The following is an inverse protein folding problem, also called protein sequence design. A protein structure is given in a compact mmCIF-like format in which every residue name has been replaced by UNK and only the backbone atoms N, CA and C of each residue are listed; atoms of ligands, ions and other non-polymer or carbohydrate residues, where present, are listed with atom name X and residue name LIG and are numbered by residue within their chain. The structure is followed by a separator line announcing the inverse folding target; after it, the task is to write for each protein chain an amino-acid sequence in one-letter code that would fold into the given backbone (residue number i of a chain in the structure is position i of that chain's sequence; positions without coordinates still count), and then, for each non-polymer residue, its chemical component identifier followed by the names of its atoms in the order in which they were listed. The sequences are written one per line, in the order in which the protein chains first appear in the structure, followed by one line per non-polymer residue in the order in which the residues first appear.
data_IF_035216922951
#
_entry.id   IF_035216922951
#
_cell.length_a   1.000
_cell.length_b   1.000
_cell.length_c   1.000
_cell.angle_alpha   90.00
_cell.angle_beta   90.00
_cell.angle_gamma   90.00
#
_symmetry.space_group_name_H-M   'P 1'
#
loop_
_entity.id
_entity.type
_entity.pdbx_description
1 polymer ?
#
# COMPACT_ATOMS: atom_id res chain seq x y z
N UNK A 1 37.71 -16.38 -9.76
CA UNK A 1 37.46 -17.71 -9.52
C UNK A 1 37.38 -18.67 -11.35
N UNK A 2 38.40 -19.64 -11.38
CA UNK A 2 38.62 -19.83 -12.57
C UNK A 2 37.45 -21.34 -12.53
N UNK A 3 36.58 -21.45 -13.56
CA UNK A 3 35.57 -22.02 -13.78
C UNK A 3 35.82 -23.57 -13.87
N UNK A 4 35.51 -24.23 -13.31
CA UNK A 4 35.92 -25.94 -13.31
C UNK A 4 36.04 -26.83 -14.31
N UNK A 5 36.93 -27.58 -14.55
CA UNK A 5 36.91 -28.18 -16.30
C UNK A 5 35.96 -28.93 -16.32
N UNK A 6 34.90 -29.88 -15.75
CA UNK A 6 34.17 -30.44 -15.63
C UNK A 6 32.84 -29.56 -16.25
N UNK A 7 32.31 -28.55 -15.67
CA UNK A 7 31.35 -27.26 -16.25
C UNK A 7 31.69 -26.68 -17.59
N UNK A 8 33.27 -26.72 -17.67
CA UNK A 8 33.32 -26.63 -19.28
C UNK A 8 33.09 -27.49 -20.30
N UNK A 9 33.81 -28.57 -20.07
CA UNK A 9 33.27 -29.97 -21.21
C UNK A 9 32.09 -29.66 -21.26
N UNK A 10 31.02 -29.97 -19.68
CA UNK A 10 29.26 -29.35 -20.33
C UNK A 10 28.98 -28.42 -21.20
N UNK A 11 29.43 -27.09 -20.91
CA UNK A 11 29.04 -26.11 -21.84
C UNK A 11 29.37 -26.33 -23.34
N UNK A 12 30.74 -26.94 -23.28
CA UNK A 12 30.96 -27.52 -24.83
C UNK A 12 29.91 -28.24 -25.42
N UNK A 13 30.16 -29.29 -25.01
CA UNK A 13 28.95 -30.44 -25.24
C UNK A 13 27.57 -29.58 -25.79
N UNK A 14 26.67 -28.82 -24.15
CA UNK A 14 25.95 -28.51 -24.99
C UNK A 14 26.13 -26.87 -26.11
N UNK A 15 27.19 -26.32 -26.44
CA UNK A 15 27.35 -25.54 -27.13
C UNK A 15 27.12 -26.24 -28.94
N UNK A 16 27.76 -27.26 -28.98
CA UNK A 16 27.80 -28.13 -29.93
C UNK A 16 26.29 -28.77 -30.40
N UNK A 17 25.88 -29.16 -29.44
CA UNK A 17 23.98 -29.59 -29.65
C UNK A 17 23.10 -28.77 -29.79
N UNK A 18 23.61 -27.55 -29.14
CA UNK A 18 22.27 -26.25 -29.55
C UNK A 18 22.66 -25.48 -30.60
N UNK A 19 23.85 -25.23 -31.14
CA UNK A 19 24.11 -24.18 -31.99
C UNK A 19 24.58 -23.05 -31.72
N UNK A 20 24.55 -22.63 -30.17
CA UNK A 20 24.00 -21.26 -29.56
C UNK A 20 25.07 -20.85 -28.78
N UNK A 21 25.47 -19.92 -28.95
CA UNK A 21 26.69 -18.40 -27.99
C UNK A 21 26.28 -19.10 -26.45
N UNK A 22 26.89 -20.34 -25.35
CA UNK A 22 26.74 -20.18 -24.27
C UNK A 22 27.56 -19.76 -22.56
N UNK A 23 27.33 -19.62 -22.19
CA UNK A 23 28.02 -19.26 -20.81
C UNK A 23 28.05 -19.55 -19.43
N UNK A 24 28.70 -20.21 -18.61
CA UNK A 24 28.28 -20.62 -17.47
C UNK A 24 28.44 -19.44 -16.35
N UNK A 25 27.46 -19.43 -15.52
CA UNK A 25 27.77 -18.34 -14.23
C UNK A 25 27.43 -19.11 -13.04
N UNK A 26 28.30 -18.47 -12.25
CA UNK A 26 28.59 -19.20 -10.87
C UNK A 26 27.46 -18.18 -9.86
N UNK A 27 26.70 -18.83 -9.53
CA UNK A 27 25.93 -18.08 -8.46
C UNK A 27 25.03 -19.37 -7.32
N UNK A 28 25.35 -18.28 -5.47
CA UNK A 28 25.48 -19.40 -4.95
C UNK A 28 25.60 -21.04 -4.44
N UNK A 29 26.92 -21.16 -4.99
CA UNK A 29 27.87 -21.89 -5.24
C UNK A 29 27.42 -23.06 -6.47
N UNK A 30 26.50 -22.50 -6.83
CA UNK A 30 26.05 -23.28 -8.54
C UNK A 30 26.51 -23.03 -9.54
N UNK A 31 27.01 -23.96 -10.73
CA UNK A 31 26.59 -23.32 -12.11
C UNK A 31 25.57 -23.63 -12.63
N UNK A 32 25.15 -21.87 -13.62
CA UNK A 32 24.12 -22.25 -14.52
C UNK A 32 24.48 -21.63 -16.09
N UNK A 33 23.63 -22.66 -16.58
CA UNK A 33 24.13 -22.19 -18.33
C UNK A 33 23.13 -21.06 -18.72
N UNK A 34 24.09 -20.45 -19.53
CA UNK A 34 22.59 -19.04 -19.92
C UNK A 34 23.46 -19.14 -21.00
N UNK A 35 22.28 -18.26 -22.46
CA UNK A 35 22.26 -18.01 -23.28
C UNK A 35 23.23 -16.88 -23.50
N UNK A 36 24.32 -16.56 -24.02
CA UNK A 36 25.15 -14.93 -24.31
C UNK A 36 24.92 -14.69 -25.72
N UNK A 37 23.82 -13.89 -25.77
CA UNK A 37 23.16 -13.16 -27.30
C UNK A 37 24.02 -11.47 -26.77
N UNK A 38 23.86 -10.63 -28.18
CA UNK A 38 23.66 -9.67 -27.74
C UNK A 38 22.30 -9.25 -28.61
N UNK A 39 21.97 -7.40 -27.94
CA UNK A 39 20.24 -7.23 -28.77
C UNK A 39 20.75 -5.87 -28.94
N UNK A 40 20.06 -5.06 -30.21
CA UNK A 40 20.77 -3.70 -30.32
C UNK A 40 19.54 -2.97 -29.02
N UNK A 41 20.98 -1.85 -28.64
CA UNK A 41 20.04 -1.16 -27.74
C UNK A 41 20.09 0.48 -28.31
N UNK A 42 18.72 0.85 -29.18
CA UNK A 42 18.32 1.75 -29.57
C UNK A 42 18.82 3.37 -28.85
N UNK A 43 18.67 3.08 -27.70
CA UNK A 43 19.12 4.28 -26.66
C UNK A 43 20.71 4.35 -26.37
N UNK A 44 21.33 3.24 -26.45
CA UNK A 44 22.96 3.52 -26.19
C UNK A 44 24.02 3.35 -27.59
N UNK A 45 22.82 3.13 -28.60
CA UNK A 45 23.42 3.02 -30.37
C UNK A 45 24.28 2.03 -30.46
N UNK A 46 24.12 0.74 -29.81
CA UNK A 46 25.26 -0.28 -29.82
C UNK A 46 24.58 -1.62 -28.95
N UNK A 47 25.28 -2.60 -29.19
CA UNK A 47 25.06 -4.02 -28.69
C UNK A 47 25.09 -4.57 -27.37
N UNK A 48 24.13 -4.17 -26.58
CA UNK A 48 23.74 -4.85 -25.04
C UNK A 48 23.54 -6.63 -25.25
N UNK A 49 24.93 -6.82 -24.62
CA UNK A 49 24.82 -8.01 -23.70
C UNK A 49 23.61 -8.58 -23.19
N UNK A 50 22.64 -9.93 -23.76
CA UNK A 50 21.64 -10.30 -22.91
C UNK A 50 21.90 -11.51 -22.34
N UNK A 51 21.86 -12.05 -21.50
CA UNK A 51 22.19 -13.19 -20.88
C UNK A 51 20.25 -14.20 -20.56
N UNK A 52 20.15 -15.45 -21.32
CA UNK A 52 19.28 -15.69 -21.12
C UNK A 52 19.11 -17.08 -20.15
N UNK A 53 18.71 -17.45 -19.08
CA UNK A 53 18.78 -18.35 -18.38
C UNK A 53 17.97 -20.13 -18.91
N UNK A 54 19.06 -20.78 -18.82
CA UNK A 54 18.65 -22.36 -19.66
C UNK A 54 17.94 -23.40 -18.67
N UNK A 55 19.62 -23.38 -17.39
CA UNK A 55 19.12 -24.40 -16.62
C UNK A 55 20.32 -24.61 -15.77
N UNK A 56 20.42 -25.30 -14.66
CA UNK A 56 21.06 -25.67 -13.91
C UNK A 56 22.00 -27.19 -14.33
N UNK A 57 23.71 -26.87 -14.30
CA UNK A 57 24.74 -26.91 -14.53
C UNK A 57 24.99 -27.99 -13.68
N UNK A 58 25.16 -29.71 -13.73
CA UNK A 58 25.32 -30.70 -12.86
C UNK A 58 26.22 -31.70 -13.49
N UNK A 59 26.62 -32.63 -12.97
CA UNK A 59 27.46 -33.22 -13.28
C UNK A 59 27.02 -34.42 -13.87
N UNK A 60 25.85 -34.76 -14.11
CA UNK A 60 24.92 -35.58 -14.92
C UNK A 60 24.48 -34.66 -16.20
N UNK A 61 24.92 -33.63 -16.70
CA UNK A 61 24.81 -32.82 -17.82
C UNK A 61 23.62 -30.96 -17.51
N UNK A 62 22.87 -30.68 -18.05
CA UNK A 62 22.24 -29.45 -17.93
C UNK A 62 20.60 -30.10 -17.21
N UNK A 63 19.83 -29.45 -16.37
CA UNK A 63 18.57 -29.58 -15.86
C UNK A 63 18.22 -28.33 -16.48
N UNK A 64 17.34 -28.82 -17.86
CA UNK A 64 16.89 -27.37 -18.51
C UNK A 64 15.78 -27.06 -17.87
N UNK A 65 16.11 -25.80 -17.03
CA UNK A 65 14.70 -25.40 -17.09
C UNK A 65 13.32 -25.65 -18.42
N UNK A 66 12.12 -26.48 -18.10
CA UNK A 66 11.37 -26.47 -18.70
C UNK A 66 10.70 -25.11 -18.72
N UNK A 67 10.96 -24.40 -20.19
CA UNK A 67 10.74 -22.88 -19.97
C UNK A 67 8.73 -23.78 -21.39
N UNK A 68 8.13 -23.27 -20.28
CA UNK A 68 6.64 -23.54 -21.17
C UNK A 68 6.83 -22.41 -21.98
N UNK A 69 6.70 -22.14 -23.03
CA UNK A 69 6.83 -21.07 -24.44
C UNK A 69 5.72 -20.84 -24.43
N UNK A 70 4.95 -19.39 -23.59
CA UNK A 70 4.26 -19.12 -23.14
C UNK A 70 4.21 -17.80 -24.74
N UNK A 71 3.18 -17.60 -25.01
CA UNK A 71 2.78 -16.88 -26.42
C UNK A 71 1.84 -15.95 -26.45
N UNK A 72 0.98 -15.96 -25.13
CA UNK A 72 0.20 -15.27 -24.74
C UNK A 72 0.11 -14.57 -23.34
N UNK A 73 0.41 -13.07 -23.04
CA UNK A 73 0.61 -12.65 -21.93
C UNK A 73 -0.89 -11.19 -21.73
N UNK A 74 -0.63 -11.28 -20.44
CA UNK A 74 -2.15 -10.12 -20.17
C UNK A 74 -1.38 -8.69 -20.18
N UNK A 75 -1.63 -8.02 -21.00
CA UNK A 75 -1.68 -6.22 -21.87
C UNK A 75 -2.21 -5.21 -20.84
N UNK A 76 -3.47 -5.22 -21.05
CA UNK A 76 -3.69 -3.77 -20.98
C UNK A 76 -4.02 -4.26 -19.30
N UNK A 77 -4.27 -4.63 -17.83
CA UNK A 77 -4.10 -4.61 -16.52
C UNK A 77 -2.13 -4.16 -16.45
N UNK A 78 -1.23 -5.04 -16.88
CA UNK A 78 -0.55 -4.81 -16.54
C UNK A 78 0.22 -3.33 -17.27
N UNK A 79 -0.31 -3.20 -18.30
CA UNK A 79 0.53 -1.99 -18.92
C UNK A 79 -0.30 -0.80 -17.97
N UNK A 80 -1.49 -0.78 -17.25
CA UNK A 80 -2.09 0.03 -17.25
C UNK A 80 -1.50 0.65 -15.66
N UNK A 81 -1.05 -0.87 -14.69
CA UNK A 81 -0.56 -0.34 -13.44
C UNK A 81 1.17 -0.18 -13.88
N UNK A 82 1.83 -0.15 -14.65
CA UNK A 82 2.87 0.18 -15.25
C UNK A 82 3.56 1.81 -15.24
N UNK A 83 2.16 2.42 -16.35
CA UNK A 83 1.87 3.88 -16.43
C UNK A 83 1.62 4.14 -15.41
N UNK A 84 0.93 3.99 -14.41
CA UNK A 84 0.26 4.47 -13.23
C UNK A 84 1.22 4.51 -11.97
N UNK A 85 2.40 3.89 -12.77
CA UNK A 85 3.64 3.60 -11.41
C UNK A 85 4.72 4.29 -11.92
N UNK A 86 4.63 4.92 -12.75
CA UNK A 86 6.37 5.18 -13.25
C UNK A 86 7.16 6.81 -11.81
N UNK A 87 6.07 7.19 -11.16
CA UNK A 87 6.58 7.83 -10.18
C UNK A 87 7.65 6.59 -9.25
N UNK A 88 6.76 5.61 -9.17
CA UNK A 88 6.83 4.85 -7.50
C UNK A 88 8.70 3.84 -8.38
N UNK A 89 8.37 3.72 -9.78
CA UNK A 89 9.60 2.82 -10.56
C UNK A 89 10.89 3.87 -10.27
N UNK A 90 11.01 5.59 -10.21
CA UNK A 90 11.33 5.65 -10.44
C UNK A 90 12.33 5.85 -8.69
N UNK A 91 11.67 6.13 -7.89
CA UNK A 91 11.93 5.65 -6.62
C UNK A 91 12.63 4.45 -6.16
N UNK A 92 12.00 3.47 -6.19
CA UNK A 92 12.89 2.00 -6.23
C UNK A 92 13.78 2.13 -7.06
N UNK A 93 13.77 2.37 -8.64
CA UNK A 93 15.53 2.93 -9.03
C UNK A 93 16.79 3.39 -8.25
N UNK A 94 15.80 4.78 -7.27
CA UNK A 94 17.22 5.15 -7.14
C UNK A 94 17.63 4.63 -5.47
N UNK A 95 16.55 3.78 -4.96
CA UNK A 95 16.50 3.58 -3.52
C UNK A 95 16.76 1.86 -3.30
N UNK A 96 16.48 1.17 -4.22
CA UNK A 96 16.88 -0.54 -5.06
C UNK A 96 16.99 -0.44 -6.13
N UNK A 97 18.19 -0.04 -6.58
CA UNK A 97 18.75 0.04 -8.05
C UNK A 97 18.83 -1.45 -9.01
N UNK A 98 19.46 -2.57 -8.15
CA UNK A 98 19.90 -4.37 -8.21
C UNK A 98 18.83 -5.02 -8.28
N UNK A 99 17.62 -4.39 -7.58
CA UNK A 99 16.22 -5.43 -7.14
C UNK A 99 15.09 -4.64 -7.30
N UNK A 100 14.66 -3.20 -7.96
CA UNK A 100 13.77 -2.59 -8.37
C UNK A 100 12.77 -3.45 -9.32
N UNK A 101 13.10 -4.50 -10.16
CA UNK A 101 12.57 -5.10 -11.11
C UNK A 101 11.99 -6.31 -10.28
N UNK A 102 12.35 -6.78 -9.21
CA UNK A 102 11.76 -7.75 -8.62
C UNK A 102 10.99 -7.50 -7.70
N UNK A 103 11.58 -6.45 -7.13
CA UNK A 103 10.41 -5.69 -5.74
C UNK A 103 9.06 -5.13 -6.37
N UNK A 104 9.29 -4.63 -7.36
CA UNK A 104 8.34 -3.96 -8.50
C UNK A 104 7.37 -5.48 -9.22
N UNK A 105 7.91 -6.39 -9.58
CA UNK A 105 6.81 -7.12 -9.89
C UNK A 105 6.36 -8.17 -9.19
N UNK A 106 6.77 -8.15 -7.43
CA UNK A 106 6.16 -8.86 -6.33
C UNK A 106 5.20 -7.75 -6.05
N UNK A 107 5.54 -6.84 -5.96
CA UNK A 107 4.49 -5.74 -6.03
C UNK A 107 3.35 -5.89 -7.12
N UNK A 108 3.30 -5.94 -7.81
CA UNK A 108 2.51 -6.07 -9.06
C UNK A 108 1.52 -6.84 -9.04
N UNK A 109 2.34 -8.96 -8.71
CA UNK A 109 1.74 -9.47 -8.94
C UNK A 109 0.64 -9.66 -7.70
N UNK A 110 1.23 -8.89 -6.12
CA UNK A 110 -0.08 -8.30 -5.36
C UNK A 110 -1.14 -8.00 -5.36
N UNK A 111 -1.05 -6.78 -6.40
CA UNK A 111 -2.11 -5.98 -6.65
C UNK A 111 -2.69 -6.85 -7.51
N UNK A 112 -2.56 -7.33 -8.27
CA UNK A 112 -3.11 -8.58 -9.50
C UNK A 112 -3.81 -9.65 -8.62
N UNK A 113 -3.35 -10.39 -7.87
CA UNK A 113 -4.18 -11.59 -7.70
C UNK A 113 -3.50 -11.61 -5.84
N UNK A 114 -4.31 -11.93 -4.55
CA UNK A 114 -3.87 -12.16 -3.39
C UNK A 114 -3.27 -14.00 -3.40
N UNK A 115 -1.94 -14.08 -3.85
CA UNK A 115 -1.33 -15.75 -4.20
C UNK A 115 0.05 -15.78 -3.31
N UNK A 116 -0.53 -17.19 -2.74
CA UNK A 116 1.19 -17.81 -1.59
C UNK A 116 2.27 -16.92 -2.88
N UNK A 117 3.56 -16.98 -1.75
CA UNK A 117 4.83 -16.51 -2.68
C UNK A 117 5.38 -17.61 -3.70
N UNK A 118 5.05 -18.54 -3.13
CA UNK A 118 5.65 -19.52 -4.14
C UNK A 118 4.92 -19.90 -6.06
N UNK A 119 3.48 -18.85 -5.67
CA UNK A 119 3.11 -19.22 -6.96
C UNK A 119 3.18 -17.57 -7.65
N UNK A 120 3.78 -16.58 -7.01
CA UNK A 120 4.21 -15.17 -7.82
C UNK A 120 4.82 -15.14 -8.60
N UNK A 121 6.02 -16.32 -8.94
CA UNK A 121 7.08 -16.70 -10.44
C UNK A 121 5.34 -16.86 -11.39
N UNK A 122 4.56 -17.68 -11.33
CA UNK A 122 3.94 -18.65 -12.35
C UNK A 122 3.11 -17.14 -12.36
N UNK A 123 2.46 -16.51 -11.52
CA UNK A 123 1.67 -15.14 -11.96
C UNK A 123 2.46 -14.15 -12.50
N UNK A 124 3.58 -13.77 -12.42
CA UNK A 124 4.18 -12.54 -12.81
C UNK A 124 4.76 -13.19 -14.56
N UNK A 125 4.70 -15.07 -14.83
CA UNK A 125 5.37 -15.04 -16.14
C UNK A 125 3.70 -14.51 -17.25
N UNK A 126 2.82 -15.05 -16.70
CA UNK A 126 1.43 -14.77 -17.25
C UNK A 126 1.33 -12.92 -17.34
N UNK A 127 1.77 -12.33 -17.07
CA UNK A 127 1.83 -10.34 -16.98
C UNK A 127 2.76 -10.08 -18.48
N UNK A 128 2.44 -9.40 -19.15
CA UNK A 128 3.06 -8.94 -20.83
C UNK A 128 4.49 -8.14 -19.91
N UNK A 129 4.78 -7.01 -18.84
CA UNK A 129 5.65 -7.17 -18.28
C UNK A 129 6.86 -7.70 -17.85
N UNK A 130 6.70 -9.66 -17.70
CA UNK A 130 7.36 -10.52 -17.20
C UNK A 130 8.74 -10.55 -18.60
N UNK A 131 7.77 -9.83 -20.08
CA UNK A 131 9.05 -9.60 -20.78
C UNK A 131 9.73 -8.76 -21.05
N UNK A 132 9.38 -7.88 -20.46
CA UNK A 132 10.28 -6.19 -20.53
C UNK A 132 10.96 -6.11 -19.29
N UNK A 133 10.51 -7.02 -18.52
CA UNK A 133 11.88 -6.64 -16.99
C UNK A 133 12.46 -7.79 -16.39
N UNK A 134 13.42 -7.64 -16.19
CA UNK A 134 14.02 -9.15 -15.81
C UNK A 134 14.25 -9.51 -14.15
N UNK A 135 12.87 -9.31 -13.55
CA UNK A 135 12.43 -9.97 -12.60
C UNK A 135 13.08 -11.72 -11.81
N UNK A 136 13.37 -11.64 -10.93
CA UNK A 136 14.21 -12.88 -10.49
C UNK A 136 13.54 -13.20 -9.06
N UNK A 137 12.29 -14.16 -9.76
CA UNK A 137 11.08 -14.49 -8.27
C UNK A 137 10.90 -16.34 -8.16
N UNK A 138 12.34 -16.69 -8.13
CA UNK A 138 12.40 -17.67 -7.85
C UNK A 138 12.17 -17.87 -6.50
N UNK A 139 11.44 -18.98 -5.63
CA UNK A 139 11.06 -19.24 -4.19
C UNK A 139 11.99 -19.07 -2.97
N UNK A 140 13.78 -19.75 -3.11
CA UNK A 140 14.27 -19.20 -2.50
C UNK A 140 14.62 -17.57 -2.54
N UNK A 141 14.53 -17.04 -3.86
CA UNK A 141 14.57 -15.68 -4.00
C UNK A 141 14.06 -14.59 -3.76
N UNK A 142 12.66 -15.29 -3.01
CA UNK A 142 11.85 -14.14 -2.77
C UNK A 142 11.58 -14.63 -1.06
N UNK A 143 11.97 -15.52 -0.51
CA UNK A 143 12.40 -15.20 0.87
C UNK A 143 13.85 -14.28 1.20
N UNK A 144 14.69 -14.68 0.58
CA UNK A 144 16.33 -13.87 0.76
C UNK A 144 15.50 -12.26 -0.10
N UNK A 145 14.86 -12.42 -0.80
CA UNK A 145 14.20 -10.63 -1.36
C UNK A 145 13.59 -10.26 0.04
N UNK A 146 12.37 -10.59 0.93
CA UNK A 146 11.55 -10.00 1.92
C UNK A 146 13.04 -9.89 3.04
N UNK A 147 13.53 -10.81 3.29
CA UNK A 147 14.58 -10.17 4.29
C UNK A 147 15.48 -9.50 3.89
N UNK A 148 15.92 -8.96 2.75
CA UNK A 148 17.32 -7.89 2.00
C UNK A 148 15.77 -6.83 2.13
N UNK A 149 15.00 -6.82 1.71
CA UNK A 149 14.19 -5.50 1.90
C UNK A 149 13.78 -4.97 3.50
N UNK A 150 13.63 -5.98 4.38
CA UNK A 150 13.23 -5.83 5.70
C UNK A 150 14.66 -5.64 6.47
N UNK A 151 15.18 -5.99 6.21
CA UNK A 151 17.02 -4.98 6.90
C UNK A 151 17.43 -4.17 6.44
N UNK A 152 17.40 -3.70 4.75
CA UNK A 152 17.29 -2.40 4.28
C UNK A 152 16.72 -1.35 4.83
N UNK A 153 16.42 -1.00 6.10
CA UNK A 153 15.59 0.10 6.39
C UNK A 153 15.87 1.19 6.22
N UNK A 154 17.16 1.88 6.11
CA UNK A 154 17.39 3.08 5.62
C UNK A 154 17.33 3.51 4.01
N UNK A 155 17.01 2.44 3.21
CA UNK A 155 16.41 2.82 2.08
C UNK A 155 14.53 2.62 1.83
N UNK A 156 13.82 2.11 2.72
CA UNK A 156 12.86 1.86 2.49
C UNK A 156 12.77 3.32 3.57
N UNK A 157 13.39 4.10 4.46
CA UNK A 157 12.54 5.72 4.84
C UNK A 157 13.21 6.31 3.63
N UNK A 158 14.11 6.53 2.87
CA UNK A 158 14.45 7.46 2.02
C UNK A 158 13.33 7.22 0.64
N UNK A 159 12.99 6.27 0.47
CA UNK A 159 12.14 5.83 -0.47
C UNK A 159 10.29 7.02 0.59
N UNK A 160 10.03 6.71 1.63
CA UNK A 160 9.03 7.17 2.02
C UNK A 160 9.11 8.40 2.29
N UNK A 161 10.32 9.15 2.83
CA UNK A 161 10.67 10.83 2.74
C UNK A 161 10.59 11.33 1.61
N UNK A 162 10.96 10.55 0.45
CA UNK A 162 10.67 11.37 -0.90
C UNK A 162 9.42 10.92 -1.32
N UNK A 163 8.43 10.46 -0.75
CA UNK A 163 6.84 10.10 -0.91
C UNK A 163 6.62 11.06 -0.36
N UNK A 164 6.65 11.52 0.79
CA UNK A 164 6.36 12.50 1.97
C UNK A 164 6.60 14.20 1.42
N UNK A 165 7.69 14.12 0.77
CA UNK A 165 8.03 15.36 0.40
C UNK A 165 7.16 16.19 -0.42
N UNK A 166 6.96 17.50 0.03
CA UNK A 166 5.56 18.10 -0.58
C UNK A 166 4.60 17.21 -0.16
N UNK A 167 4.09 16.87 0.70
CA UNK A 167 3.06 17.05 1.28
C UNK A 167 2.09 17.52 2.16
N UNK A 168 0.86 18.45 2.00
CA UNK A 168 1.18 19.50 2.72
C UNK A 168 -0.06 18.85 3.82
N UNK A 169 -0.67 17.97 3.90
CA UNK A 169 -1.64 17.21 4.88
C UNK A 169 -1.46 15.95 4.80
N UNK A 170 -1.22 15.20 5.81
CA UNK A 170 -1.37 13.91 6.61
C UNK A 170 -1.68 12.96 7.20
N UNK A 171 -2.85 12.22 7.12
CA UNK A 171 -3.80 11.44 7.66
C UNK A 171 -2.54 10.40 8.35
N UNK A 172 -3.20 10.24 9.78
CA UNK A 172 -1.96 9.17 10.48
C UNK A 172 -3.31 8.36 10.95
N UNK A 173 -3.26 6.75 11.35
CA UNK A 173 -3.73 5.85 11.84
C UNK A 173 -3.07 4.80 12.06
N UNK A 174 -3.40 3.93 12.95
CA UNK A 174 -3.21 2.48 13.71
C UNK A 174 -3.79 1.82 13.68
N UNK A 175 -3.21 0.37 12.93
CA UNK A 175 -4.03 -0.91 12.75
C UNK A 175 -3.23 -1.89 13.36
N UNK A 176 -4.02 -2.67 13.74
CA UNK A 176 -3.44 -4.05 13.79
C UNK A 176 -3.87 -5.29 13.13
N UNK A 177 -2.84 -6.11 12.64
CA UNK A 177 -2.61 -7.58 11.88
C UNK A 177 -2.63 -8.67 13.26
N UNK A 178 -3.25 -9.36 13.75
CA UNK A 178 -3.04 -10.91 14.39
C UNK A 178 -2.14 -11.76 13.25
N UNK A 179 -1.37 -12.36 14.01
CA UNK A 179 -0.93 -13.41 13.60
C UNK A 179 -0.25 -14.61 14.88
N UNK A 180 0.05 -15.74 14.43
CA UNK A 180 -0.44 -17.02 15.59
C UNK A 180 1.43 -17.92 15.31
N UNK A 181 2.10 -16.89 14.44
CA UNK A 181 3.50 -17.42 14.03
C UNK A 181 4.20 -17.02 15.82
N UNK A 182 5.10 -17.89 16.02
CA UNK A 182 5.69 -18.12 17.35
C UNK A 182 7.30 -17.57 17.40
N UNK A 183 7.54 -17.78 16.39
CA UNK A 183 8.81 -17.11 16.10
C UNK A 183 9.26 -15.18 15.31
N UNK A 184 7.65 -14.52 15.10
CA UNK A 184 7.47 -13.12 14.90
C UNK A 184 7.57 -12.56 16.27
N UNK A 185 9.14 -11.73 17.01
CA UNK A 185 9.24 -10.80 18.33
C UNK A 185 8.41 -10.30 18.11
N UNK A 186 7.70 -9.29 16.91
CA UNK A 186 6.85 -8.43 16.70
C UNK A 186 5.36 -8.51 17.40
N UNK A 187 5.10 -10.09 16.54
CA UNK A 187 3.90 -10.21 16.95
C UNK A 187 3.80 -10.41 18.80
N UNK A 188 3.15 -9.39 19.46
CA UNK A 188 2.84 -9.17 20.89
C UNK A 188 1.89 -9.26 21.00
N UNK A 189 0.99 -9.39 22.62
CA UNK A 189 -0.28 -9.42 23.31
C UNK A 189 -0.69 -7.78 22.83
N UNK A 190 -1.61 -7.71 21.95
CA UNK A 190 -1.59 -5.46 22.46
C UNK A 190 -3.40 -5.55 22.82
N UNK A 191 -3.42 -4.28 22.72
CA UNK A 191 -4.30 -3.68 23.21
C UNK A 191 -5.20 -3.31 21.60
N UNK A 192 -6.59 -3.80 21.48
CA UNK A 192 -7.15 -4.30 19.76
C UNK A 192 -8.66 -3.29 20.75
N UNK A 193 -9.43 -3.08 19.26
CA UNK A 193 -10.75 -2.53 19.75
C UNK A 193 -11.69 -4.24 20.21
N UNK A 194 -11.10 -4.88 19.23
CA UNK A 194 -12.05 -5.93 19.70
C UNK A 194 -11.85 -7.13 21.02
N UNK A 195 -10.83 -6.44 21.77
CA UNK A 195 -10.69 -7.18 23.65
C UNK A 195 -9.78 -8.80 22.65
N UNK A 196 -9.61 -9.15 21.51
CA UNK A 196 -9.29 -10.20 20.98
C UNK A 196 -7.78 -10.04 21.74
N UNK A 197 -7.80 -11.69 22.50
CA UNK A 197 -6.12 -12.13 23.26
C UNK A 197 -5.50 -12.65 22.58
N UNK A 198 -5.42 -12.32 21.01
CA UNK A 198 -4.26 -13.07 20.33
C UNK A 198 -2.86 -12.22 19.89
N UNK A 199 -1.66 -12.59 19.47
CA UNK A 199 -0.67 -11.99 18.95
C UNK A 199 -1.06 -11.30 18.09
N UNK A 200 -0.62 -9.71 18.07
CA UNK A 200 -0.58 -8.71 16.84
C UNK A 200 0.68 -7.93 16.77
N UNK A 201 0.92 -7.90 15.25
CA UNK A 201 1.71 -6.30 14.89
C UNK A 201 0.93 -5.48 14.35
N UNK A 202 1.17 -4.47 15.05
CA UNK A 202 0.73 -3.31 14.93
C UNK A 202 1.31 -2.31 13.64
N UNK A 203 0.59 -1.71 13.11
CA UNK A 203 0.92 -0.92 12.10
C UNK A 203 0.69 0.70 11.88
N UNK A 204 1.07 1.58 11.48
CA UNK A 204 1.54 2.99 11.36
C UNK A 204 1.17 3.08 9.62
N UNK A 205 0.14 3.59 9.66
CA UNK A 205 -0.04 3.96 7.69
C UNK A 205 -0.37 5.64 8.05
N UNK A 206 0.39 6.00 7.34
CA UNK A 206 0.79 7.73 6.85
C UNK A 206 0.30 7.88 5.27
N UNK A 207 -0.35 8.60 5.32
CA UNK A 207 -1.83 8.79 3.76
C UNK A 207 -1.63 10.50 3.32
N UNK A 208 -1.29 10.75 2.06
CA UNK A 208 -1.52 12.07 1.85
C UNK A 208 -3.18 12.34 1.04
N UNK A 209 -3.60 13.21 2.15
CA UNK A 209 -5.06 13.23 2.21
C UNK A 209 -5.58 14.04 0.84
N UNK A 210 -4.52 14.74 -0.08
CA UNK A 210 -4.62 15.86 -0.98
C UNK A 210 -4.38 15.33 -2.33
N UNK A 211 -2.94 13.98 -1.98
CA UNK A 211 -2.74 12.98 -2.88
C UNK A 211 -3.43 12.40 -3.69
N UNK A 212 -4.15 11.55 -1.98
CA UNK A 212 -5.34 10.58 -2.29
C UNK A 212 -4.10 9.11 -2.00
N UNK A 213 -2.85 9.17 -1.02
CA UNK A 213 -2.20 8.03 -1.39
C UNK A 213 -1.19 7.64 -0.33
N UNK A 214 -0.84 6.43 0.00
CA UNK A 214 -0.29 6.30 0.99
C UNK A 214 1.04 6.72 0.71
N UNK A 215 1.81 6.87 1.58
CA UNK A 215 3.55 7.82 1.76
C UNK A 215 4.00 7.09 2.78
N UNK A 216 3.70 6.79 3.45
CA UNK A 216 4.47 5.81 4.84
C UNK A 216 4.28 4.47 5.65
N UNK A 217 4.39 3.07 5.45
CA UNK A 217 4.11 2.14 6.39
C UNK A 217 5.26 1.51 7.22
N UNK A 218 4.41 1.53 8.53
CA UNK A 218 5.64 0.47 9.25
C UNK A 218 5.16 -0.33 10.41
N UNK A 219 5.77 -0.84 10.30
CA UNK A 219 5.02 -2.58 11.22
C UNK A 219 6.20 -2.21 13.01
N UNK A 220 4.92 -2.53 13.70
CA UNK A 220 5.16 -2.25 14.87
C UNK A 220 5.59 -3.27 15.91
N UNK A 221 5.85 -3.15 17.17
CA UNK A 221 5.22 -4.26 18.27
C UNK A 221 4.50 -4.53 18.63
N UNK A 222 3.63 -5.54 19.06
CA UNK A 222 2.23 -5.45 19.25
C UNK A 222 2.06 -4.71 20.50
N UNK A 223 2.54 -4.98 20.81
CA UNK A 223 2.93 -4.49 22.83
C UNK A 223 2.90 -2.86 22.56
N UNK A 224 3.62 -2.37 21.94
CA UNK A 224 3.83 -0.52 21.63
C UNK A 224 2.38 0.01 22.15
N UNK A 225 2.54 0.90 23.15
CA UNK A 225 1.30 2.07 22.94
C UNK A 225 1.24 3.17 21.82
N UNK A 226 -0.12 3.37 21.39
CA UNK A 226 -0.45 4.27 19.90
C UNK A 226 0.46 5.84 20.08
N UNK A 227 0.57 6.24 21.24
CA UNK A 227 1.43 7.57 21.32
C UNK A 227 2.82 7.27 21.02
N UNK A 228 3.39 6.09 21.20
CA UNK A 228 5.26 5.85 21.47
C UNK A 228 5.29 5.57 19.89
N UNK A 229 4.42 4.47 19.11
CA UNK A 229 4.31 4.08 17.73
C UNK A 229 4.08 6.13 16.97
N UNK A 230 3.22 6.77 17.42
CA UNK A 230 3.12 8.06 16.33
C UNK A 230 4.02 8.61 16.75
N UNK A 231 4.78 9.34 17.82
CA UNK A 231 5.93 10.18 17.94
C UNK A 231 7.29 9.67 17.13
N UNK A 232 7.17 8.18 17.31
CA UNK A 232 8.54 7.41 17.20
C UNK A 232 8.71 7.60 15.17
N UNK A 233 6.85 7.19 14.77
CA UNK A 233 6.83 8.08 13.11
C UNK A 233 7.07 9.25 12.82
N UNK A 234 6.41 10.26 13.89
CA UNK A 234 7.00 11.80 13.49
C UNK A 234 8.04 11.89 13.53
N UNK A 235 9.12 11.46 14.31
CA UNK A 235 10.36 11.38 14.51
C UNK A 235 11.15 11.14 13.29
N UNK A 236 10.82 9.66 12.59
CA UNK A 236 10.84 9.51 11.34
C UNK A 236 11.04 9.88 10.20
N UNK A 237 9.96 10.76 10.27
CA UNK A 237 9.48 11.48 8.86
C UNK A 237 10.27 13.42 9.32
N UNK A 238 10.44 13.87 7.67
CA UNK A 238 10.72 15.10 8.13
C UNK A 238 9.36 15.94 7.47
N UNK A 239 8.15 16.36 8.25
CA UNK A 239 7.10 16.61 7.95
C UNK A 239 6.89 17.97 8.57
N UNK A 240 6.57 19.07 7.19
CA UNK A 240 5.87 20.20 7.53
C UNK A 240 4.57 20.43 6.91
N UNK A 241 3.63 20.22 8.00
CA UNK A 241 2.57 20.50 7.42
C UNK A 241 1.10 20.01 8.56
N UNK A 242 0.33 19.73 8.25
CA UNK A 242 -1.13 19.29 8.81
C UNK A 242 -1.20 18.11 9.06
N UNK A 243 -1.28 17.38 10.45
CA UNK A 243 -1.35 15.84 10.58
C UNK A 243 -2.86 15.94 11.28
N UNK A 244 -3.67 14.93 10.42
CA UNK A 244 -4.75 14.45 10.58
C UNK A 244 -5.00 13.17 11.62
N UNK A 245 -5.44 12.98 13.00
CA UNK A 245 -5.26 12.14 13.57
C UNK A 245 -6.68 11.26 13.85
N UNK A 246 -6.57 10.25 14.74
CA UNK A 246 -7.62 9.17 15.15
C UNK A 246 -7.87 9.75 16.70
N UNK A 247 -8.92 9.23 17.10
CA UNK A 247 -9.68 9.29 18.34
C UNK A 247 -8.97 8.84 19.21
N UNK A 248 -8.05 7.72 18.95
CA UNK A 248 -7.27 6.85 19.35
C UNK A 248 -6.14 7.81 20.47
N UNK A 249 -5.38 8.47 19.48
CA UNK A 249 -4.73 9.08 20.38
C UNK A 249 -5.34 10.65 21.26
N UNK A 250 -6.82 10.59 21.32
CA UNK A 250 -6.59 11.77 22.47
C UNK A 250 -6.67 11.49 23.93
N UNK A 251 -6.25 10.46 24.09
CA UNK A 251 -5.46 10.40 25.99
C UNK A 251 -4.35 11.05 26.33
N UNK A 252 -3.67 11.60 25.04
CA UNK A 252 -2.64 11.73 25.27
C UNK A 252 -2.09 13.17 25.75
N UNK A 253 -0.56 13.74 26.53
CA UNK A 253 -0.36 14.99 26.01
C UNK A 253 -0.48 15.43 25.37
N UNK A 254 -0.95 16.04 24.44
CA UNK A 254 -0.46 16.80 23.00
C UNK A 254 1.25 17.37 23.40
N UNK A 255 1.63 18.05 23.96
CA UNK A 255 2.74 18.48 24.03
C UNK A 255 4.00 17.87 24.33
N UNK A 256 3.68 16.75 24.43
CA UNK A 256 4.58 15.32 24.25
C UNK A 256 5.09 14.94 23.16
N UNK A 257 3.94 15.29 21.65
CA UNK A 257 3.57 14.77 20.41
C UNK A 257 3.93 15.58 19.71
N UNK A 258 3.94 17.15 20.41
CA UNK A 258 3.40 18.27 18.74
C UNK A 258 5.39 18.67 18.93
N UNK A 259 5.79 18.69 17.97
CA UNK A 259 6.78 19.63 18.01
C UNK A 259 5.97 20.96 17.21
N UNK A 260 6.66 22.49 17.76
CA UNK A 260 6.42 23.70 16.66
C UNK A 260 5.98 23.95 15.38
N UNK A 261 6.65 22.23 14.91
CA UNK A 261 6.62 22.91 13.53
C UNK A 261 5.39 21.96 12.48
N UNK A 262 4.77 21.98 12.98
CA UNK A 262 3.52 21.05 13.25
C UNK A 262 2.01 21.45 13.01
N UNK A 263 1.48 21.31 12.18
CA UNK A 263 -0.26 21.66 12.65
C UNK A 263 -1.51 20.23 12.99
N UNK A 264 -2.34 20.20 13.42
CA UNK A 264 -2.59 19.21 13.83
C UNK A 264 -3.92 19.07 13.76
N UNK A 265 -5.21 18.04 13.25
CA UNK A 265 -6.32 18.26 13.85
C UNK A 265 -6.79 17.33 14.66
N UNK A 266 -7.23 16.73 15.82
CA UNK A 266 -7.46 15.78 16.69
C UNK A 266 -8.62 15.39 17.23
N UNK A 267 -9.92 14.33 16.72
CA UNK A 267 -10.82 14.33 17.20
C UNK A 267 -10.51 13.63 18.63
N UNK A 268 -11.64 14.42 19.48
CA UNK A 268 -11.35 14.24 21.08
C UNK A 268 -12.61 12.80 21.23
N UNK A 269 -12.05 12.20 22.48
CA UNK A 269 -12.67 11.32 23.22
C UNK A 269 -14.16 11.60 23.60
N UNK A 270 -15.40 11.03 23.16
CA UNK A 270 -16.42 11.53 23.94
C UNK A 270 -16.73 12.19 25.43
N UNK A 271 -15.45 10.67 26.37
CA UNK A 271 -15.37 11.04 27.63
C UNK A 271 -14.23 12.18 27.85
N UNK A 272 -13.95 13.00 27.00
CA UNK A 272 -12.88 13.74 27.64
C UNK A 272 -13.70 15.15 28.03
N UNK A 273 -12.71 15.30 28.86
CA UNK A 273 -13.14 16.64 29.88
C UNK A 273 -12.76 17.95 29.14
N UNK A 274 -12.31 17.85 28.01
CA UNK A 274 -11.98 19.05 26.73
C UNK A 274 -12.98 19.31 26.41
N UNK A 275 -14.19 18.19 26.05
CA UNK A 275 -15.15 18.39 25.27
C UNK A 275 -16.27 18.54 25.64
N UNK A 276 -16.71 20.09 25.54
CA UNK A 276 -17.68 20.89 26.46
C UNK A 276 -19.35 20.83 25.65
N UNK A 277 -19.89 19.83 26.32
CA UNK A 277 -21.43 19.49 25.17
C UNK A 277 -22.54 20.56 25.40
N UNK A 278 -22.20 21.51 26.80
CA UNK A 278 -22.84 22.37 26.68
C UNK A 278 -22.87 24.12 25.60
N UNK A 279 -21.55 23.87 25.67
CA UNK A 279 -21.10 24.95 24.16
C UNK A 279 -22.30 25.25 23.50
N UNK A 280 -22.57 26.13 23.31
CA UNK A 280 -23.18 27.19 22.03
C UNK A 280 -22.57 26.86 21.08
N UNK A 281 -23.41 26.24 19.63
CA UNK A 281 -23.34 25.89 18.66
C UNK A 281 -23.79 27.55 17.48
N UNK A 282 -22.73 28.04 17.28
CA UNK A 282 -22.85 29.81 16.65
C UNK A 282 -23.43 30.10 15.04
N UNK A 283 -22.81 28.96 14.62
CA UNK A 283 -22.85 28.69 13.20
C UNK A 283 -23.22 27.37 12.49
N UNK A 284 -23.04 27.25 11.62
CA UNK A 284 -23.93 26.03 10.57
C UNK A 284 -23.30 26.05 9.16
N UNK A 285 -23.25 24.69 8.45
CA UNK A 285 -22.77 24.69 7.15
C UNK A 285 -23.47 23.26 6.61
N UNK A 286 -23.83 22.92 5.05
CA UNK A 286 -24.18 21.60 4.39
C UNK A 286 -22.41 21.08 4.50
N UNK A 287 -22.73 19.53 5.27
CA UNK A 287 -21.92 18.90 4.45
C UNK A 287 -22.22 17.17 3.69
N UNK A 288 -22.32 17.28 2.63
CA UNK A 288 -23.00 15.65 2.18
C UNK A 288 -24.39 15.97 2.18
N UNK A 289 -25.06 16.75 1.84
CA UNK A 289 -26.55 16.85 1.99
C UNK A 289 -27.01 17.11 3.76
N UNK A 290 -26.13 16.82 4.61
CA UNK A 290 -25.69 17.03 6.21
C UNK A 290 -25.87 18.35 6.91
N UNK A 291 -26.86 18.73 7.53
CA UNK A 291 -26.86 19.87 8.57
C UNK A 291 -25.60 19.55 9.31
N UNK A 292 -24.66 20.14 9.89
CA UNK A 292 -24.04 20.68 10.58
C UNK A 292 -23.87 21.71 11.47
N UNK A 293 -24.38 21.82 12.90
CA UNK A 293 -24.23 23.00 13.60
C UNK A 293 -22.88 23.00 13.91
N UNK A 294 -22.19 23.86 14.11
CA UNK A 294 -21.05 24.20 14.97
C UNK A 294 -20.33 25.56 15.51
N UNK A 295 -19.72 25.13 16.53
CA UNK A 295 -19.25 26.25 17.43
C UNK A 295 -17.42 25.90 17.47
N UNK A 296 -16.45 26.81 18.26
CA UNK A 296 -15.79 26.79 18.90
C UNK A 296 -14.74 27.29 20.20
N UNK A 297 -14.41 27.02 21.22
CA UNK A 297 -13.94 27.83 22.35
C UNK A 297 -12.45 27.70 22.51
N UNK A 298 -11.79 29.00 23.28
CA UNK A 298 -10.39 28.57 23.12
C UNK A 298 -9.91 28.07 24.38
N UNK A 299 -8.79 27.10 23.96
CA UNK A 299 -8.15 26.57 25.72
C UNK A 299 -6.47 26.71 25.40
N UNK A 300 -5.80 27.57 26.21
CA UNK A 300 -4.95 27.24 26.19
C UNK A 300 -4.27 28.32 24.90
N UNK A 301 -3.28 27.91 24.29
CA UNK A 301 -3.02 27.93 22.58
C UNK A 301 -3.30 26.88 22.12
N UNK A 302 -4.56 26.50 22.09
CA UNK A 302 -5.45 25.31 21.08
C UNK A 302 -6.78 25.83 21.05
N UNK A 303 -7.73 25.36 20.24
CA UNK A 303 -9.13 25.68 20.11
C UNK A 303 -9.64 24.56 20.38
N UNK A 304 -11.07 24.27 20.41
CA UNK A 304 -12.02 23.13 20.24
C UNK A 304 -12.90 23.30 20.02
N UNK A 305 -12.56 22.67 18.98
CA UNK A 305 -14.33 22.79 17.34
C UNK A 305 -15.62 21.70 18.32
N UNK A 306 -16.64 22.04 18.41
CA UNK A 306 -17.43 21.32 18.22
C UNK A 306 -17.89 21.38 17.31
N UNK A 307 -19.06 20.25 16.84
CA UNK A 307 -19.84 20.07 15.85
C UNK A 307 -21.22 19.22 16.00
N UNK A 308 -22.21 19.45 15.68
CA UNK A 308 -23.49 18.45 16.07
C UNK A 308 -23.67 18.38 14.20
N UNK A 309 -23.66 17.04 14.48
CA UNK A 309 -24.60 16.61 12.92
C UNK A 309 -25.67 15.73 13.02
N UNK A 310 -26.87 16.53 12.32
CA UNK A 310 -28.26 16.66 12.70
C UNK A 310 -29.08 14.69 11.94
N UNK A 311 -28.66 14.84 11.52
CA UNK A 311 -28.56 13.57 11.13
C UNK A 311 -28.21 12.30 11.89
N UNK A 312 -27.07 12.55 12.76
CA UNK A 312 -26.50 11.34 13.80
C UNK A 312 -27.01 11.60 15.08
N UNK A 313 -27.39 13.24 15.31
CA UNK A 313 -28.31 13.07 16.49
C UNK A 313 -29.44 12.65 16.18
N UNK A 314 -30.71 12.40 15.22
CA UNK A 314 -31.90 11.94 15.01
C UNK A 314 -31.43 10.29 14.90
N UNK A 315 -30.61 9.81 14.87
CA UNK A 315 -30.11 8.46 14.57
C UNK A 315 -29.70 8.00 15.83
N UNK A 316 -29.00 8.58 16.98
CA UNK A 316 -28.50 8.41 18.16
C UNK A 316 -29.67 8.53 18.98
N UNK A 317 -30.53 9.33 19.21
CA UNK A 317 -31.58 9.46 19.89
C UNK A 317 -32.70 8.06 19.30
N UNK A 318 -32.83 7.87 18.01
CA UNK A 318 -33.62 6.81 17.80
C UNK A 318 -33.19 5.60 18.30
N UNK A 319 -32.07 5.50 18.11
CA UNK A 319 -31.38 4.33 18.97
C UNK A 319 -31.49 4.03 20.45
N UNK A 320 -31.39 5.55 20.93
CA UNK A 320 -31.52 5.36 22.76
C UNK A 320 -33.00 4.69 23.15
N UNK A 321 -33.80 5.50 22.16
CA UNK A 321 -35.42 5.17 22.30
C UNK A 321 -35.55 3.95 22.16
N UNK A 322 -35.18 3.62 21.48
CA UNK A 322 -35.44 2.00 21.12
C UNK A 322 -34.55 1.11 22.28
N UNK A 323 -33.51 1.08 22.63
CA UNK A 323 -32.58 0.66 24.17
C UNK A 323 -33.59 1.08 25.16
N UNK A 324 -34.44 2.27 25.07
CA UNK A 324 -35.35 2.09 26.37
C UNK A 324 -37.02 1.35 26.42
N UNK A 325 -37.02 1.48 25.21
CA UNK A 325 -38.04 0.36 24.58
C UNK A 325 -37.93 -1.29 25.35
N UNK A 326 -36.92 -1.52 24.76
CA UNK A 326 -36.31 -2.86 24.87
C UNK A 326 -35.74 -3.14 26.88
N UNK A 327 -36.09 -2.14 27.21
CA UNK A 327 -35.34 -2.25 28.73
C UNK A 327 -33.74 -2.06 29.08
N UNK A 328 -33.21 -1.93 28.08
CA UNK A 328 -31.48 -1.98 28.45
C UNK A 328 -31.32 -0.45 28.72
N UNK A 329 -32.04 0.55 28.69
CA UNK A 329 -31.71 1.76 29.11
C UNK A 329 -33.24 2.68 30.02
N UNK A 330 -32.61 3.45 31.01
CA UNK A 330 -33.44 3.70 31.63
C UNK A 330 -34.65 5.38 31.27
N UNK A 331 -35.30 5.77 30.88
CA UNK A 331 -35.80 7.18 30.21
C UNK A 331 -35.26 8.52 31.00
N UNK A 332 -34.77 8.43 32.33
CA UNK A 332 -33.99 9.08 33.00
C UNK A 332 -32.40 9.66 32.23
N UNK A 333 -31.91 8.98 31.54
CA UNK A 333 -30.56 8.84 30.99
C UNK A 333 -30.38 9.45 29.95
N UNK A 334 -31.63 9.22 29.42
CA UNK A 334 -31.96 9.99 27.81
C UNK A 334 -31.63 11.84 27.83
N UNK A 335 -31.95 12.90 28.98
CA UNK A 335 -31.28 13.91 29.30
C UNK A 335 -30.24 14.33 28.93
N UNK A 336 -29.41 13.39 29.79
CA UNK A 336 -27.75 13.23 30.14
C UNK A 336 -26.99 13.11 28.66
N UNK A 337 -27.94 11.64 27.83
CA UNK A 337 -27.04 11.25 26.37
C UNK A 337 -27.66 12.18 25.40
N UNK A 338 -28.75 13.13 25.29
CA UNK A 338 -29.23 13.69 24.15
C UNK A 338 -28.14 15.36 24.15
N UNK A 339 -27.63 15.64 25.12
CA UNK A 339 -27.03 16.31 25.08
C UNK A 339 -25.61 16.37 24.40
N UNK A 340 -24.99 15.09 24.04
CA UNK A 340 -24.29 14.49 23.19
C UNK A 340 -24.49 14.24 22.05
N UNK A 341 -25.68 13.76 21.73
CA UNK A 341 -26.30 13.24 20.42
C UNK A 341 -25.94 14.11 19.46
N UNK A 342 -25.55 13.63 18.51
CA UNK A 342 -24.93 13.88 16.99
C UNK A 342 -23.33 15.17 17.44
N UNK A 343 -22.97 15.25 17.97
CA UNK A 343 -21.78 15.70 18.61
C UNK A 343 -20.53 15.54 18.71
N UNK A 344 -19.45 16.08 17.84
CA UNK A 344 -18.25 15.48 17.74
C UNK A 344 -17.35 16.64 18.21
N UNK A 345 -16.30 16.55 18.86
CA UNK A 345 -15.07 17.14 19.57
C UNK A 345 -14.04 17.11 18.52
N UNK A 346 -12.99 18.12 18.15
CA UNK A 346 -11.94 18.45 17.83
C UNK A 346 -10.97 19.26 18.28
N UNK A 347 -10.20 19.07 18.70
CA UNK A 347 -8.99 19.88 19.45
C UNK A 347 -7.67 20.07 18.10
N UNK A 348 -7.39 20.78 18.27
CA UNK A 348 -6.58 21.93 16.87
C UNK A 348 -5.66 23.04 17.25
N UNK A 349 -4.54 23.07 17.10
CA UNK A 349 -3.97 24.29 16.68
C UNK A 349 -4.04 25.26 15.96
N UNK A 350 -4.82 24.58 14.86
CA UNK A 350 -5.04 25.58 13.87
C UNK A 350 -6.24 26.55 14.15
N UNK A 351 -6.21 27.73 13.86
CA UNK A 351 -7.35 28.93 13.82
C UNK A 351 -7.94 29.30 12.62
N UNK A 352 -8.17 28.34 12.12
CA UNK A 352 -9.23 28.22 11.00
C UNK A 352 -10.97 28.62 11.83
N UNK A 353 -11.75 28.39 10.15
CA UNK A 353 -13.03 28.40 10.43
C UNK A 353 -13.39 27.03 10.69
N UNK A 354 -14.64 26.73 11.63
CA UNK A 354 -15.26 25.76 11.90
C UNK A 354 -15.65 24.76 11.04
N UNK A 355 -15.73 24.89 9.35
CA UNK A 355 -16.08 23.97 8.37
C UNK A 355 -14.90 23.57 7.92
N UNK A 356 -13.76 24.34 8.06
CA UNK A 356 -12.57 24.12 7.39
C UNK A 356 -12.04 22.95 8.07
N UNK A 357 -11.91 22.97 10.21
CA UNK A 357 -11.98 21.38 10.51
C UNK A 357 -12.26 20.45 10.23
N UNK A 358 -13.70 20.60 10.41
CA UNK A 358 -14.48 19.46 10.08
C UNK A 358 -14.53 18.98 8.77
N UNK A 359 -14.10 19.53 7.35
CA UNK A 359 -13.54 18.81 6.31
C UNK A 359 -12.16 18.50 6.54
N UNK A 360 -11.00 18.76 6.89
CA UNK A 360 -9.73 17.98 7.69
C UNK A 360 -10.41 16.73 8.40
N UNK A 361 -10.71 16.99 9.15
CA UNK A 361 -11.89 15.63 10.16
C UNK A 361 -11.61 14.42 9.25
N UNK A 362 -12.68 14.99 8.44
CA UNK A 362 -13.57 13.73 7.49
C UNK A 362 -12.78 13.56 6.59
N UNK A 363 -11.44 13.72 6.17
CA UNK A 363 -10.83 13.45 5.30
C UNK A 363 -9.61 12.20 5.96
N UNK A 364 -9.69 11.76 7.31
CA UNK A 364 -9.19 10.71 7.87
C UNK A 364 -10.43 9.39 7.69
N UNK A 365 -11.38 9.47 7.18
CA UNK A 365 -12.12 8.29 7.02
C UNK A 365 -11.36 7.94 5.23
N UNK A 366 -10.36 8.54 4.60
CA UNK A 366 -9.70 8.35 3.34
C UNK A 366 -8.55 6.79 3.84
N UNK A 367 -8.08 6.93 5.30
CA UNK A 367 -6.97 6.89 5.71
C UNK A 367 -7.50 4.71 6.87
N UNK A 368 -9.27 5.41 6.89
CA UNK A 368 -9.33 3.55 7.17
C UNK A 368 -10.12 2.87 5.98
N UNK A 369 -10.26 3.47 4.96
CA UNK A 369 -10.48 2.90 3.63
C UNK A 369 -9.05 2.21 3.11
N UNK A 370 -7.77 2.69 3.37
CA UNK A 370 -6.64 2.34 2.84
C UNK A 370 -6.12 1.16 3.82
N UNK A 371 -6.78 1.14 4.93
CA UNK A 371 -6.33 -0.05 5.75
C UNK A 371 -7.28 -1.28 5.61
N UNK A 372 -8.26 -0.92 5.24
CA UNK A 372 -9.37 -1.78 4.63
C UNK A 372 -9.31 -2.27 3.22
N UNK A 373 -8.55 -1.54 2.19
CA UNK A 373 -7.60 -2.18 1.03
C UNK A 373 -6.63 -3.18 0.72
N UNK A 374 -5.55 -2.60 2.07
CA UNK A 374 -4.66 -3.15 2.31
C UNK A 374 -4.98 -4.71 2.85
N UNK A 375 -5.98 -4.84 4.30
CA UNK A 375 -6.01 -5.79 4.86
C UNK A 375 -6.95 -7.16 3.91
N UNK A 376 -8.26 -6.45 3.56
CA UNK A 376 -9.11 -7.39 3.13
C UNK A 376 -9.08 -7.51 1.33
N UNK A 377 -9.08 -6.64 0.33
CA UNK A 377 -8.76 -6.20 -0.93
C UNK A 377 -7.21 -6.97 -1.34
N UNK A 378 -6.35 -6.82 -0.57
CA UNK A 378 -5.55 -7.89 -0.76
C UNK A 378 -5.09 -8.83 0.01
N UNK A 379 -5.40 -8.67 1.08
CA UNK A 379 -5.17 -10.23 1.96
C UNK A 379 -4.22 -10.43 2.61
N UNK A 380 -3.52 -9.41 2.80
CA UNK A 380 -2.25 -9.00 3.96
C UNK A 380 -1.77 -9.46 4.80
N UNK A 381 -3.29 -9.82 5.90
CA UNK A 381 -3.25 -10.22 7.17
C UNK A 381 -2.76 -11.79 7.09
N UNK A 382 -2.55 -12.09 6.31
CA UNK A 382 -2.04 -13.72 6.44
C UNK A 382 -0.40 -14.03 6.20
N UNK A 383 0.47 -13.37 7.49
CA UNK A 383 1.64 -13.55 7.06
C UNK A 383 2.27 -14.75 7.90
N UNK A 384 2.92 -15.86 6.59
CA UNK A 384 3.22 -16.88 7.14
C UNK A 384 4.82 -17.13 7.55
N UNK A 385 5.60 -15.78 7.76
CA UNK A 385 6.58 -15.33 8.01
C UNK A 385 7.89 -16.18 9.56
N UNK A 386 8.67 -15.94 9.69
CA UNK A 386 9.39 -16.70 10.99
C UNK A 386 9.99 -15.38 11.25
N UNK A 387 10.22 -14.68 11.20
CA UNK A 387 11.78 -13.99 10.89
C UNK A 387 11.04 -12.07 10.61
N UNK A 388 11.29 -11.33 11.54
CA UNK A 388 11.04 -9.55 11.94
C UNK A 388 11.55 -8.64 10.65
N UNK A 389 12.71 -9.60 9.88
CA UNK A 389 13.13 -8.75 8.68
C UNK A 389 11.90 -8.99 7.54
N UNK A 390 11.97 -10.02 7.23
CA UNK A 390 10.82 -10.77 6.14
C UNK A 390 9.87 -9.94 6.22
N UNK A 391 8.89 -10.53 7.73
CA UNK A 391 7.93 -9.03 8.19
C UNK A 391 8.19 -7.94 7.70
N UNK A 392 9.37 -6.97 7.98
CA UNK A 392 9.27 -5.42 7.66
C UNK A 392 9.36 -5.77 5.55
N UNK A 393 10.09 -6.51 4.66
CA UNK A 393 10.02 -6.74 3.81
C UNK A 393 8.71 -7.09 3.09
N UNK A 394 8.10 -7.78 3.74
CA UNK A 394 6.48 -8.30 3.31
C UNK A 394 5.30 -7.01 2.76
N UNK A 395 5.53 -5.97 4.51
CA UNK A 395 5.09 -5.20 4.69
C UNK A 395 5.43 -3.92 3.72
N UNK A 396 6.27 -3.82 3.32
CA UNK A 396 6.97 -2.85 2.21
C UNK A 396 6.50 -3.26 1.08
N UNK A 397 6.62 -4.23 0.57
CA UNK A 397 5.93 -4.80 -0.45
C UNK A 397 4.23 -4.56 -1.01
N UNK A 398 3.85 -4.81 0.39
CA UNK A 398 2.36 -4.37 0.58
C UNK A 398 2.31 -3.00 0.70
N UNK A 399 2.77 -2.41 0.84
CA UNK A 399 2.70 -0.74 0.78
C UNK A 399 2.70 -0.60 -0.76
N UNK A 400 4.02 -0.49 -1.50
CA UNK A 400 3.95 -0.52 -2.76
C UNK A 400 3.21 -0.99 -3.79
N UNK A 401 2.53 -2.49 -3.38
CA UNK A 401 1.53 -2.26 -4.09
C UNK A 401 -0.03 -1.74 -3.64
N UNK A 402 0.02 -1.14 -2.45
CA UNK A 402 -1.33 -0.52 -1.95
C UNK A 402 -1.20 0.99 -2.46
N UNK A 403 0.09 1.42 -3.20
CA UNK A 403 0.39 2.72 -3.68
C UNK A 403 -0.23 2.95 -4.99
N UNK A 404 0.06 1.12 -5.59
CA UNK A 404 0.30 1.31 -6.88
C UNK A 404 -1.88 1.35 -7.49
N UNK A 405 -2.54 0.46 -6.23
CA UNK A 405 -3.97 0.41 -6.14
C UNK A 405 -4.77 1.71 -5.94
N UNK A 406 -3.60 2.71 -4.81
CA UNK A 406 -4.26 4.15 -5.02
C UNK A 406 -4.08 5.01 -6.30
N UNK A 407 -2.98 4.92 -6.89
CA UNK A 407 -2.47 5.34 -8.43
C UNK A 407 -3.83 5.55 -9.23
N UNK A 408 -4.21 4.08 -9.38
CA UNK A 408 -5.43 3.88 -10.13
C UNK A 408 -6.94 4.27 -9.71
N UNK A 409 -7.06 4.26 -8.04
CA UNK A 409 -7.82 4.88 -7.80
C UNK A 409 -8.08 6.33 -7.80
N UNK A 410 -7.21 6.93 -7.99
CA UNK A 410 -7.26 8.33 -7.97
C UNK A 410 -7.21 8.57 -9.56
N UNK A 411 -7.40 8.47 -10.43
CA UNK A 411 -7.28 8.50 -11.98
C UNK A 411 -9.15 7.75 -12.21
N UNK A 412 -9.35 6.99 -11.62
CA UNK A 412 -10.96 6.52 -11.65
C UNK A 412 -11.77 7.94 -10.61
N UNK A 413 -11.59 8.39 -9.73
CA UNK A 413 -11.82 9.49 -8.80
C UNK A 413 -11.94 9.95 -9.96
N UNK A 414 -10.62 10.93 -10.49
CA UNK A 414 -10.73 12.41 -10.75
C UNK A 414 -11.59 12.43 -12.68
N UNK A 415 -11.88 10.81 -13.17
CA UNK A 415 -12.73 10.21 -13.85
C UNK A 415 -14.21 10.57 -13.52
N UNK A 416 -14.47 10.81 -12.43
CA UNK A 416 -15.90 10.74 -11.70
C UNK A 416 -16.82 9.10 -11.93
N UNK A 417 -15.83 8.11 -11.65
CA UNK A 417 -16.37 6.81 -11.72
C UNK A 417 -16.14 5.96 -10.59
N UNK A 418 -16.11 6.37 -9.59
CA UNK A 418 -15.77 6.08 -8.05
C UNK A 418 -17.46 5.29 -7.91
N UNK A 419 -18.14 5.55 -7.99
CA UNK A 419 -19.71 5.19 -8.08
C UNK A 419 -20.46 4.25 -8.73
N UNK A 420 -19.23 3.81 -10.15
CA UNK A 420 -19.26 2.53 -11.33
C UNK A 420 -18.48 1.45 -11.77
N UNK A 421 -17.43 1.57 -10.97
CA UNK A 421 -16.29 0.91 -10.74
C UNK A 421 -15.09 0.81 -10.35
N UNK A 422 -14.93 -0.41 -9.12
CA UNK A 422 -13.54 -0.61 -8.30
C UNK A 422 -12.46 -0.60 -9.36
N UNK A 423 -11.17 -0.16 -8.36
CA UNK A 423 -9.73 -0.70 -8.89
C UNK A 423 -9.89 -1.77 -9.44
N UNK A 424 -10.39 -3.15 -8.64
CA UNK A 424 -10.39 -4.40 -8.89
C UNK A 424 -11.14 -4.51 -10.57
N UNK A 425 -12.26 -4.18 -10.65
CA UNK A 425 -13.20 -4.04 -11.88
C UNK A 425 -12.45 -3.48 -12.88
N UNK A 426 -11.59 -2.35 -12.77
CA UNK A 426 -10.96 -1.97 -14.25
C UNK A 426 -9.75 -2.82 -13.99
N UNK A 427 -8.73 -3.09 -13.67
CA UNK A 427 -7.98 -4.02 -13.35
C UNK A 427 -8.65 -5.46 -14.38
N UNK A 428 -9.71 -5.71 -13.94
CA UNK A 428 -10.37 -6.68 -14.97
C UNK A 428 -10.57 -6.62 -16.29
N UNK A 429 -11.23 -5.88 -15.79
CA UNK A 429 -11.95 -5.08 -17.90
C UNK A 429 -10.58 -4.99 -18.50
N UNK A 430 -9.41 -4.42 -18.42
CA UNK A 430 -8.24 -4.33 -18.81
C UNK A 430 -7.49 -5.31 -18.82
N UNK A 431 -7.52 -6.48 -18.21
CA UNK A 431 -7.33 -8.05 -18.57
C UNK A 431 -7.48 -8.52 -19.70
N UNK A 432 -8.55 -8.30 -19.67
CA UNK A 432 -9.42 -8.83 -21.21
C UNK A 432 -8.50 -8.33 -22.76
N UNK A 433 -7.56 -7.43 -22.28
CA UNK A 433 -6.79 -7.69 -23.56
C UNK A 433 -5.26 -8.07 -23.72
N UNK A 434 -4.64 -9.44 -24.46
CA UNK A 434 -3.78 -9.40 -24.55
C UNK A 434 -2.97 -9.36 -25.29
N UNK A 435 -1.47 -9.30 -25.06
CA UNK A 435 -0.13 -9.30 -26.56
C UNK A 435 -0.14 -10.89 -26.51
N UNK A 436 0.21 -11.22 -28.01
CA UNK A 436 0.80 -12.57 -28.53
C UNK A 436 1.77 -12.14 -29.40
N UNK A 437 2.67 -13.06 -28.15
CA UNK A 437 4.38 -13.09 -29.32
C UNK A 437 4.19 -14.04 -30.34
N UNK A 438 4.68 -13.61 -31.04
CA UNK A 438 4.86 -14.92 -32.59
C UNK A 438 6.29 -14.54 -32.99
N UNK A 439 7.36 -15.36 -32.44
CA UNK A 439 8.93 -14.80 -33.17
C UNK A 439 9.54 -13.33 -32.36
N UNK A 440 9.11 -12.77 -33.32
CA UNK A 440 10.03 -11.34 -32.93
C UNK A 440 8.87 -10.25 -32.81
N UNK A 441 7.65 -10.61 -33.20
CA UNK A 441 6.29 -9.66 -33.33
C UNK A 441 5.42 -9.73 -32.03
N UNK A 442 5.35 -8.75 -31.40
CA UNK A 442 4.18 -8.16 -30.62
C UNK A 442 2.99 -8.36 -31.09
N UNK A 443 2.39 -9.06 -30.90
CA UNK A 443 0.62 -8.49 -31.82
C UNK A 443 -0.68 -8.63 -30.30
N UNK A 444 -1.09 -7.46 -30.42
CA UNK A 444 -2.36 -7.12 -29.75
C UNK A 444 -3.66 -8.02 -30.07
N UNK A 445 -4.11 -8.69 -29.06
CA UNK A 445 -5.59 -8.78 -29.25
C UNK A 445 -6.76 -7.58 -29.61
N UNK A 446 -7.49 -7.99 -30.33
CA UNK A 446 -8.62 -6.95 -30.17
C UNK A 446 -9.11 -6.63 -28.83
N UNK A 447 -9.05 -4.90 -28.66
CA UNK A 447 -9.76 -4.22 -27.76
C UNK A 447 -11.18 -3.71 -27.20
N UNK A 448 -11.85 -4.60 -26.46
CA UNK A 448 -13.18 -4.62 -26.41
C UNK A 448 -13.19 -2.85 -26.10
N UNK A 449 -14.82 -2.74 -26.71
CA UNK A 449 -15.08 -1.45 -26.59
C UNK A 449 -15.52 -0.75 -25.58
N UNK A 450 -15.94 -1.65 -24.50
CA UNK A 450 -15.88 -1.17 -23.33
C UNK A 450 -14.73 -0.83 -22.78
N UNK A 451 -13.80 -1.06 -23.25
CA UNK A 451 -12.40 -1.13 -22.81
C UNK A 451 -11.73 -0.36 -23.61
N UNK A 452 -11.62 0.03 -24.48
CA UNK A 452 -11.21 1.36 -25.34
C UNK A 452 -12.17 2.60 -24.34
N UNK A 453 -13.14 2.39 -24.30
CA UNK A 453 -14.04 3.83 -23.66
C UNK A 453 -13.75 3.73 -22.45
N UNK A 454 -13.35 3.09 -21.83
CA UNK A 454 -12.87 3.30 -20.45
C UNK A 454 -11.33 3.75 -20.18
N UNK A 455 -10.44 3.46 -21.08
CA UNK A 455 -9.35 3.48 -21.34
C UNK A 455 -9.29 5.08 -21.64
N UNK A 456 -10.12 5.45 -22.76
CA UNK A 456 -10.41 7.15 -22.87
C UNK A 456 -11.03 7.83 -22.46
N UNK A 457 -11.70 7.18 -21.13
CA UNK A 457 -12.30 8.00 -20.07
C UNK A 457 -11.48 8.46 -19.35
N UNK A 458 -10.58 7.44 -18.56
CA UNK A 458 -9.27 7.32 -17.63
C UNK A 458 -8.04 8.41 -18.19
N UNK A 459 -7.85 8.66 -19.58
CA UNK A 459 -7.02 9.57 -20.20
C UNK A 459 -5.57 8.19 -19.80
N UNK A 460 -5.81 7.43 -20.14
CA UNK A 460 -4.52 6.48 -19.91
C UNK A 460 -4.20 5.82 -21.42
N UNK A 461 -4.90 5.76 -22.36
CA UNK A 461 -4.39 5.68 -23.97
C UNK A 461 -3.11 5.12 -23.70
N UNK A 462 -3.12 3.48 -23.30
CA UNK A 462 -2.23 2.59 -22.77
C UNK A 462 -2.03 1.61 -24.23
N UNK A 463 -2.77 1.68 -25.36
CA UNK A 463 -3.46 0.61 -25.92
C UNK A 463 -2.41 0.91 -27.34
N UNK A 464 -1.59 0.33 -28.14
CA UNK A 464 -1.14 0.88 -29.31
C UNK A 464 -2.32 1.35 -30.24
N UNK A 465 -1.76 1.93 -31.50
CA UNK A 465 -2.89 2.55 -32.04
C UNK A 465 -2.70 2.03 -33.23
#
# INVERSE_FOLDING_TARGET
MSVPEWVKAIVRSEKEKRGMPLEPKLLNGNYYLYLATSKYDSSRKGARKVSGYIGRITADGVIESHRTIRTVYEYGNSQLVYTMSQDLIMLLKKHFPDRWESIYAVAVTRLMDSIPLKNVRERWEKLYLSTTLDAHLSPSTLTDLLHDIGSDMSSQYDLFQDLVSGSGKLAFDLSSIFSRSENIEMAQKGHNADHIYLPQINMALVFDVEKYRPVFLKPMDGSVRDVKSLRKVLEEIDFHGVIVMDRGFASYDLAEIMDSRMDFVMPLKRSSSLADYDMELTSSFMYRDRGILCGFRKHEQYRVYMFQDQYLMAEESGTFIRMISEGKRKQSDFHEAWKRFGKISVLSNIRSEPHEIYLMYKQREEIEQAFDAMKNEMENDKTYLRDDDSVRGYFFISFLSLYMYYSIFVLIRSADLTGKISVKDALLKFSRVYMIRSGKRDITSEIPASVEKLDKTLGTNIFPK
#
